data_IF_749772480269
#
_entry.id   IF_749772480269
#
_cell.length_a   1.000
_cell.length_b   1.000
_cell.length_c   1.000
_cell.angle_alpha   90.00
_cell.angle_beta   90.00
_cell.angle_gamma   90.00
#
_symmetry.space_group_name_H-M   'P 1'
#
loop_
_entity.id
_entity.type
_entity.pdbx_description
1 polymer ?
#
# COMPACT_ATOMS: atom_id res chain seq x y z
N UNK A 1 -33.09 -21.22 -4.09
CA UNK A 1 -33.82 -19.59 -5.30
C UNK A 1 -33.32 -18.83 -4.07
N UNK A 2 -32.13 -17.82 -4.06
CA UNK A 2 -32.29 -17.16 -3.07
C UNK A 2 -31.29 -15.72 -4.64
N UNK A 3 -31.87 -14.96 -4.25
CA UNK A 3 -32.27 -13.41 -5.51
C UNK A 3 -30.75 -12.97 -5.33
N UNK A 4 -30.08 -13.28 -6.08
CA UNK A 4 -28.97 -12.47 -6.72
C UNK A 4 -29.36 -10.79 -6.96
N UNK A 5 -29.74 -10.41 -6.48
CA UNK A 5 -29.95 -8.75 -6.84
C UNK A 5 -29.02 -8.18 -6.99
N UNK A 6 -28.47 -7.54 -8.45
CA UNK A 6 -28.06 -6.97 -9.00
C UNK A 6 -28.19 -5.62 -8.25
N UNK A 7 -27.07 -5.23 -7.19
CA UNK A 7 -26.75 -4.49 -6.99
C UNK A 7 -25.09 -3.32 -7.81
N UNK A 8 -25.97 -2.58 -8.76
CA UNK A 8 -25.18 -2.47 -9.96
C UNK A 8 -24.17 -1.17 -9.58
N UNK A 9 -23.63 -0.98 -8.36
CA UNK A 9 -23.27 0.04 -8.15
C UNK A 9 -21.63 -0.02 -7.65
N UNK A 10 -20.77 0.71 -7.82
CA UNK A 10 -19.90 0.52 -7.69
C UNK A 10 -19.66 0.52 -5.36
N UNK A 11 -19.17 -0.45 -4.81
CA UNK A 11 -19.18 -0.12 -3.45
C UNK A 11 -17.54 0.19 -2.58
N UNK A 12 -17.64 0.90 -1.66
CA UNK A 12 -16.37 0.09 -1.01
C UNK A 12 -15.53 -0.82 -0.87
N UNK A 13 -14.44 -1.13 -1.28
CA UNK A 13 -14.04 -2.32 -1.01
C UNK A 13 -13.69 -3.02 0.78
N UNK A 14 -13.82 -1.51 1.19
CA UNK A 14 -13.37 -1.68 3.02
C UNK A 14 -14.71 -2.20 3.57
N UNK A 15 -15.58 -1.08 3.33
CA UNK A 15 -16.94 -0.94 4.31
C UNK A 15 -18.20 -1.05 3.28
N UNK A 16 -18.01 -1.46 2.25
CA UNK A 16 -19.45 -2.00 1.15
C UNK A 16 -20.64 -0.60 1.04
N UNK A 17 -19.67 0.38 1.57
CA UNK A 17 -20.72 1.82 1.45
C UNK A 17 -20.95 2.04 -0.33
N UNK A 18 -21.83 2.27 -0.72
CA UNK A 18 -21.58 3.12 -2.14
C UNK A 18 -21.94 4.36 -2.11
N UNK A 19 -20.61 5.26 -1.85
CA UNK A 19 -20.68 6.78 -1.56
C UNK A 19 -19.42 6.86 -2.46
N UNK A 20 -18.82 8.55 -2.66
CA UNK A 20 -17.60 8.58 -3.34
C UNK A 20 -16.32 8.14 -3.18
N UNK A 21 -16.05 7.27 -3.96
CA UNK A 21 -15.33 6.18 -4.61
C UNK A 21 -13.67 7.07 -4.90
N UNK A 22 -13.27 6.85 -4.51
CA UNK A 22 -11.49 7.78 -4.31
C UNK A 22 -10.32 6.42 -4.46
N UNK A 23 -9.23 6.94 -4.49
CA UNK A 23 -7.69 5.59 -5.27
C UNK A 23 -7.21 5.97 -4.09
N UNK A 24 -7.03 4.43 -3.10
CA UNK A 24 -6.26 4.34 -1.83
C UNK A 24 -4.61 4.07 -2.24
N UNK A 25 -3.69 4.33 -2.11
CA UNK A 25 -2.38 3.93 -2.31
C UNK A 25 -2.37 2.66 -1.41
N UNK A 26 -1.72 1.36 -2.14
CA UNK A 26 -1.19 0.19 -1.16
C UNK A 26 -0.18 0.25 -0.22
N UNK A 27 0.57 1.37 -0.88
CA UNK A 27 2.32 1.42 -0.05
C UNK A 27 1.79 2.75 0.00
N UNK A 28 2.11 3.42 1.16
CA UNK A 28 2.27 4.73 1.15
C UNK A 28 2.82 5.68 0.15
N UNK A 29 2.37 6.58 0.04
CA UNK A 29 3.88 7.91 -0.72
C UNK A 29 5.22 7.77 -0.50
N UNK A 30 5.37 8.04 1.12
CA UNK A 30 6.39 7.47 1.50
C UNK A 30 7.30 6.46 0.94
N UNK A 31 6.66 5.34 1.01
CA UNK A 31 7.86 4.45 0.42
C UNK A 31 8.00 4.74 -1.13
N UNK A 32 7.59 5.41 -1.70
CA UNK A 32 7.46 5.64 -2.96
C UNK A 32 8.53 6.21 -3.49
N UNK A 33 9.03 7.53 -2.46
CA UNK A 33 10.42 8.00 -2.73
C UNK A 33 11.67 7.32 -2.25
N UNK A 34 11.72 6.28 -1.33
CA UNK A 34 12.50 6.23 -0.53
C UNK A 34 13.68 4.98 -1.35
N UNK A 35 12.47 3.61 -1.71
CA UNK A 35 12.95 2.51 -2.37
C UNK A 35 13.01 2.88 -4.22
N UNK A 36 14.05 2.31 -4.66
CA UNK A 36 14.22 1.69 -6.15
C UNK A 36 12.85 0.83 -6.33
N UNK A 37 11.81 1.16 -7.21
CA UNK A 37 11.12 0.52 -7.56
C UNK A 37 10.54 -1.11 -7.40
N UNK A 38 10.29 -1.32 -6.00
CA UNK A 38 10.29 -1.90 -4.75
C UNK A 38 9.54 -3.57 -5.47
N UNK A 39 8.44 -3.11 -6.59
CA UNK A 39 7.57 -4.20 -6.93
C UNK A 39 8.16 -4.73 -8.21
N UNK A 40 8.71 -5.94 -8.25
CA UNK A 40 9.19 -6.74 -9.46
C UNK A 40 7.73 -7.66 -9.07
N UNK A 41 6.59 -7.51 -10.28
CA UNK A 41 5.88 -8.28 -10.65
C UNK A 41 6.72 -9.83 -11.18
N UNK A 42 6.21 -10.78 -10.61
CA UNK A 42 6.96 -12.16 -11.19
C UNK A 42 6.17 -12.25 -12.32
N UNK A 43 6.46 -12.18 -13.68
CA UNK A 43 5.39 -12.44 -14.66
C UNK A 43 6.33 -13.26 -15.34
N UNK A 44 5.67 -14.14 -16.12
CA UNK A 44 5.89 -15.55 -17.09
C UNK A 44 7.77 -15.18 -17.51
N UNK A 45 7.54 -14.08 -17.92
CA UNK A 45 8.50 -13.11 -18.78
C UNK A 45 10.19 -12.24 -18.35
N UNK A 46 9.92 -12.79 -16.48
CA UNK A 46 10.55 -12.48 -15.55
C UNK A 46 10.26 -11.62 -14.81
N UNK A 47 11.04 -10.96 -14.17
CA UNK A 47 10.77 -9.57 -13.24
C UNK A 47 10.35 -8.14 -13.44
N UNK A 48 9.74 -7.51 -14.02
CA UNK A 48 9.03 -6.44 -14.15
C UNK A 48 9.10 -5.50 -13.16
N UNK A 49 9.92 -4.44 -12.75
CA UNK A 49 9.41 -3.41 -11.77
C UNK A 49 8.27 -2.79 -12.28
N UNK A 50 7.17 -2.49 -11.55
CA UNK A 50 6.07 -1.49 -11.30
C UNK A 50 6.28 -0.15 -11.45
N UNK A 51 6.23 0.49 -12.13
CA UNK A 51 7.02 1.74 -12.28
C UNK A 51 5.49 2.91 -11.91
N UNK A 52 4.54 2.59 -11.13
CA UNK A 52 3.45 3.22 -11.22
C UNK A 52 3.09 2.95 -9.68
N UNK A 53 2.65 3.54 -9.26
CA UNK A 53 1.97 3.63 -7.84
C UNK A 53 1.06 2.42 -7.78
N UNK A 54 0.71 1.33 -6.80
CA UNK A 54 -0.27 0.54 -6.84
C UNK A 54 -1.24 0.81 -6.29
N UNK A 55 -2.47 1.44 -6.89
CA UNK A 55 -3.70 1.76 -6.14
C UNK A 55 -5.00 0.74 -6.29
N UNK A 56 -5.84 1.14 -4.80
CA UNK A 56 -7.04 0.58 -4.78
C UNK A 56 -8.14 1.26 -5.97
N UNK A 57 -9.14 1.57 -6.63
CA UNK A 57 -9.78 2.28 -7.09
C UNK A 57 -11.35 2.80 -6.60
N UNK A 58 -11.55 1.30 -5.83
CA UNK A 58 -13.30 1.50 -4.87
C UNK A 58 -13.06 1.69 -3.72
N UNK A 59 -12.37 2.58 -2.86
CA UNK A 59 -12.34 2.95 -1.56
C UNK A 59 -13.06 4.44 -1.42
N UNK A 60 -13.92 4.64 -0.30
CA UNK A 60 -14.69 5.58 0.38
C UNK A 60 -13.63 6.63 0.57
N UNK A 61 -13.91 7.33 0.93
CA UNK A 61 -13.55 9.24 1.23
C UNK A 61 -13.04 8.55 2.71
N UNK A 62 -14.39 7.98 3.56
CA UNK A 62 -13.91 7.60 4.77
C UNK A 62 -13.15 6.80 5.12
N UNK A 63 -13.13 6.14 4.25
CA UNK A 63 -11.87 5.07 4.72
C UNK A 63 -10.63 5.38 4.50
N UNK A 64 -10.53 5.76 3.36
CA UNK A 64 -9.03 6.63 3.12
C UNK A 64 -8.45 7.60 3.88
N UNK A 65 -9.52 8.68 3.91
CA UNK A 65 -8.99 9.74 4.88
C UNK A 65 -9.14 9.93 6.46
N UNK A 66 -9.56 8.11 6.80
CA UNK A 66 -9.98 7.76 8.00
C UNK A 66 -8.74 6.68 8.91
N UNK A 67 -9.42 5.51 8.84
CA UNK A 67 -8.49 4.42 9.20
C UNK A 67 -7.24 4.08 8.63
N UNK A 68 -6.69 4.28 7.01
CA UNK A 68 -6.52 4.20 6.20
C UNK A 68 -5.48 4.78 5.96
N UNK A 69 -5.64 6.60 6.10
CA UNK A 69 -4.63 7.58 6.18
C UNK A 69 -3.65 7.21 7.41
N UNK A 70 -4.48 7.08 8.50
CA UNK A 70 -3.48 6.76 9.84
C UNK A 70 -2.65 5.53 10.25
N UNK A 71 -3.08 4.75 9.24
CA UNK A 71 -2.04 3.62 9.05
C UNK A 71 -0.98 3.72 7.96
N UNK A 72 -1.23 4.75 7.36
CA UNK A 72 0.20 5.35 6.28
C UNK A 72 0.77 6.52 6.86
N UNK A 73 0.16 7.14 7.76
CA UNK A 73 1.26 7.91 8.43
C UNK A 73 2.12 7.21 9.49
N UNK A 74 1.30 6.04 9.93
CA UNK A 74 2.05 5.04 11.63
C UNK A 74 3.07 4.42 10.48
N UNK A 75 2.87 3.95 9.28
CA UNK A 75 4.05 3.18 8.34
C UNK A 75 4.79 4.48 7.92
N UNK A 76 4.52 5.53 7.51
CA UNK A 76 5.84 6.65 7.44
C UNK A 76 6.74 6.92 8.83
N UNK A 77 5.96 7.09 9.68
CA UNK A 77 6.51 7.13 10.47
C UNK A 77 7.83 5.84 11.03
N UNK A 78 7.48 4.71 10.79
CA UNK A 78 8.26 3.68 11.35
C UNK A 78 9.41 3.14 9.97
N UNK A 79 9.07 4.05 8.59
CA UNK A 79 9.93 3.91 7.53
C UNK A 79 11.23 4.88 7.75
N UNK A 80 10.83 6.22 8.37
CA UNK A 80 11.70 7.23 8.93
C UNK A 80 12.50 6.39 10.24
N UNK A 81 12.16 5.56 10.82
CA UNK A 81 12.85 5.24 12.33
C UNK A 81 13.97 4.38 11.91
N UNK A 82 13.06 3.59 11.27
CA UNK A 82 13.79 2.24 10.71
C UNK A 82 14.24 1.25 9.49
N UNK A 83 13.36 1.89 8.63
CA UNK A 83 13.74 1.84 7.16
C UNK A 83 14.07 2.26 6.28
N UNK A 84 14.63 3.65 6.76
CA UNK A 84 15.20 4.89 5.68
C UNK A 84 16.30 4.31 5.23
N UNK A 85 16.65 3.11 5.47
CA UNK A 85 18.31 2.82 4.86
C UNK A 85 18.66 1.05 4.95
N UNK A 86 18.58 1.36 3.55
CA UNK A 86 18.82 -0.16 2.49
C UNK A 86 19.85 -0.87 2.76
N UNK A 87 20.14 -1.35 3.28
CA UNK A 87 21.33 -2.27 3.68
C UNK A 87 22.06 -2.98 2.54
N UNK A 88 23.02 -2.65 2.07
CA UNK A 88 23.75 -2.90 0.74
C UNK A 88 24.90 -4.16 0.67
N UNK A 89 24.79 -5.15 0.20
CA UNK A 89 26.06 -6.05 0.30
C UNK A 89 27.33 -5.47 0.76
N UNK A 90 28.21 -6.07 1.90
CA UNK A 90 29.12 -4.78 2.43
C UNK A 90 29.02 -3.69 2.90
N UNK A 91 28.36 -3.61 3.27
CA UNK A 91 27.86 -2.59 4.44
C UNK A 91 28.26 -3.16 5.60
N UNK A 92 28.73 -2.26 6.75
CA UNK A 92 28.89 -2.50 8.16
C UNK A 92 27.64 -2.28 9.13
N UNK A 93 27.12 -3.19 9.15
CA UNK A 93 25.70 -2.91 10.19
C UNK A 93 26.16 -3.51 11.45
N UNK A 94 25.41 -2.69 13.00
CA UNK A 94 25.63 -3.47 13.88
C UNK A 94 24.42 -3.26 14.45
N UNK A 95 24.21 -5.18 14.23
CA UNK A 95 22.72 -5.99 14.58
C UNK A 95 22.72 -5.40 16.57
N UNK A 96 21.84 -4.89 17.07
CA UNK A 96 21.13 -4.58 18.37
C UNK A 96 20.27 -6.01 18.64
N UNK A 97 20.80 -7.06 18.96
CA UNK A 97 19.70 -8.25 19.73
C UNK A 97 19.35 -7.81 20.82
N UNK A 98 17.98 -7.06 20.50
CA UNK A 98 16.92 -6.56 21.50
C UNK A 98 16.47 -7.85 22.36
N UNK A 99 16.77 -7.92 23.25
CA UNK A 99 16.20 -9.42 24.10
C UNK A 99 14.63 -9.49 24.67
#
# INVERSE_FOLDING_TARGET
MLEYSMRKGRVCAYCGEGSQLTNEHVFPNCFQKTFEPITPTKTPTGEKAILSALEIHDVCARCNNGPLSRLDAYLCELNDLYFSTIAHAGDFGTFFLTR
#
